data_IF_800754388333
#
_entry.id   IF_800754388333
#
_cell.length_a   1.000
_cell.length_b   1.000
_cell.length_c   1.000
_cell.angle_alpha   90.00
_cell.angle_beta   90.00
_cell.angle_gamma   90.00
#
_symmetry.space_group_name_H-M   'P 1'
#
loop_
_entity.id
_entity.type
_entity.pdbx_description
1 polymer ?
#
# COMPACT_ATOMS: atom_id res chain seq x y z
N UNK A 1 -19.57 14.87 12.02
CA UNK A 1 -18.41 13.92 12.05
C UNK A 1 -17.08 14.10 12.18
N UNK A 2 -16.63 13.43 12.16
CA UNK A 2 -15.32 13.69 12.81
C UNK A 2 -14.40 13.29 11.69
N UNK A 3 -13.18 13.15 11.77
CA UNK A 3 -12.13 12.71 10.91
C UNK A 3 -11.77 11.54 10.78
N UNK A 4 -10.81 10.43 10.27
CA UNK A 4 -10.30 9.45 10.91
C UNK A 4 -9.37 9.32 11.85
N UNK A 5 -8.30 10.49 11.54
CA UNK A 5 -7.34 11.29 12.43
C UNK A 5 -7.78 11.30 13.67
N UNK A 6 -9.28 12.16 13.91
CA UNK A 6 -9.91 12.13 15.24
C UNK A 6 -10.10 11.18 15.67
N UNK A 7 -11.14 10.65 14.92
CA UNK A 7 -11.44 9.36 15.26
C UNK A 7 -10.44 8.00 15.88
N UNK A 8 -9.29 8.04 15.24
CA UNK A 8 -8.36 6.64 16.02
C UNK A 8 -7.81 7.79 16.86
N UNK A 9 -7.70 9.13 17.71
CA UNK A 9 -7.38 9.26 18.72
C UNK A 9 -8.94 9.40 20.18
N UNK A 10 -9.41 9.31 19.50
CA UNK A 10 -10.43 8.98 20.55
C UNK A 10 -10.94 7.36 20.69
N UNK A 11 -10.48 6.77 19.97
CA UNK A 11 -10.50 5.35 20.13
C UNK A 11 -9.60 4.54 19.84
N UNK A 12 -8.00 4.68 20.82
CA UNK A 12 -7.45 4.27 20.50
C UNK A 12 -7.28 2.57 20.86
N UNK A 13 -8.32 2.47 21.91
CA UNK A 13 -8.56 0.92 22.08
C UNK A 13 -9.43 0.32 21.35
N UNK A 14 -9.43 0.42 19.67
CA UNK A 14 -10.57 0.49 18.74
C UNK A 14 -9.86 -1.03 18.48
N UNK A 15 -10.76 -1.81 18.24
CA UNK A 15 -10.63 -3.64 18.25
C UNK A 15 -10.29 -3.40 16.68
N UNK A 16 -9.13 -4.67 16.02
CA UNK A 16 -8.89 -4.80 15.03
C UNK A 16 -9.96 -4.76 14.10
N UNK A 17 -11.16 -5.82 14.43
CA UNK A 17 -12.51 -5.63 13.37
C UNK A 17 -13.04 -4.82 13.34
N UNK A 18 -12.70 -3.69 14.12
CA UNK A 18 -13.93 -1.99 13.76
C UNK A 18 -13.04 -1.57 13.20
N UNK A 19 -11.61 -1.37 13.04
CA UNK A 19 -10.69 -0.95 12.18
C UNK A 19 -10.83 -1.42 10.77
N UNK A 20 -11.15 -2.64 10.55
CA UNK A 20 -11.13 -3.62 9.36
C UNK A 20 -12.52 -3.22 8.89
N UNK A 21 -13.69 -2.93 9.66
CA UNK A 21 -15.12 -2.53 8.63
C UNK A 21 -14.71 -1.19 8.35
N UNK A 22 -14.07 -0.30 9.01
CA UNK A 22 -13.50 1.32 8.58
C UNK A 22 -13.11 1.19 7.26
N UNK A 23 -11.98 0.36 6.77
CA UNK A 23 -11.18 -0.09 6.63
C UNK A 23 -12.37 -0.80 4.73
N UNK A 24 -12.70 -1.43 5.03
CA UNK A 24 -13.76 -2.20 3.89
C UNK A 24 -14.47 -1.01 3.75
N UNK A 25 -14.92 0.05 4.38
CA UNK A 25 -16.11 0.97 4.24
C UNK A 25 -15.48 2.08 2.73
N UNK A 26 -13.71 2.39 3.37
CA UNK A 26 -13.25 2.94 2.56
C UNK A 26 -13.09 2.55 1.16
N UNK A 27 -12.59 1.58 1.33
CA UNK A 27 -12.12 0.68 -0.15
C UNK A 27 -13.20 0.50 -1.26
N UNK A 28 -14.44 0.50 -0.03
CA UNK A 28 -15.96 0.90 -1.45
C UNK A 28 -16.27 1.83 -1.51
N UNK A 29 -15.67 3.05 -0.91
CA UNK A 29 -16.13 4.39 -1.59
C UNK A 29 -14.94 4.76 -2.39
N UNK A 30 -13.60 4.23 -2.42
CA UNK A 30 -12.81 4.20 -3.35
C UNK A 30 -12.98 3.39 -4.83
N UNK A 31 -13.62 2.24 -4.63
CA UNK A 31 -13.75 1.34 -5.34
C UNK A 31 -14.88 2.17 -6.68
N UNK A 32 -15.88 2.27 -5.97
CA UNK A 32 -17.19 3.58 -6.49
C UNK A 32 -16.61 4.85 -7.55
N UNK A 33 -15.74 5.38 -6.67
CA UNK A 33 -14.98 6.27 -7.42
C UNK A 33 -14.54 5.66 -8.88
N UNK A 34 -13.43 4.56 -8.88
CA UNK A 34 -12.93 4.10 -9.75
C UNK A 34 -13.98 3.58 -11.07
N UNK A 35 -15.35 2.95 -10.29
CA UNK A 35 -16.33 2.76 -11.37
C UNK A 35 -16.88 3.50 -12.40
N UNK A 36 -16.99 5.13 -12.05
CA UNK A 36 -17.05 5.99 -12.79
C UNK A 36 -15.57 6.95 -13.00
N UNK A 37 -14.60 6.13 -13.54
CA UNK A 37 -13.66 6.84 -14.12
C UNK A 37 -13.10 7.86 -12.98
N UNK A 38 -13.63 8.09 -12.03
CA UNK A 38 -12.86 9.12 -10.73
C UNK A 38 -11.60 8.93 -10.59
N UNK A 39 -10.68 9.56 -10.26
CA UNK A 39 -9.63 9.56 -9.53
C UNK A 39 -9.38 10.68 -8.15
N UNK A 40 -9.37 9.64 -7.14
CA UNK A 40 -9.63 10.49 -5.90
C UNK A 40 -8.39 11.38 -5.75
N UNK A 41 -6.91 10.68 -5.66
CA UNK A 41 -5.56 11.45 -5.59
C UNK A 41 -5.54 12.23 -4.77
N UNK A 42 -5.90 12.19 -3.39
CA UNK A 42 -5.74 13.02 -1.92
C UNK A 42 -6.40 11.85 -0.77
N UNK A 43 -6.29 10.64 -0.63
CA UNK A 43 -6.60 9.65 -0.26
C UNK A 43 -6.07 9.76 1.41
N UNK A 44 -6.16 10.26 2.41
CA UNK A 44 -5.55 10.14 3.98
C UNK A 44 -6.15 10.35 4.71
N UNK A 45 -6.45 10.19 6.15
CA UNK A 45 -6.83 10.33 7.22
C UNK A 45 -7.88 11.49 7.18
N UNK A 46 -6.91 12.68 7.86
CA UNK A 46 -7.74 13.74 7.27
C UNK A 46 -9.09 14.18 6.19
N UNK A 47 -9.07 13.73 4.91
CA UNK A 47 -10.00 13.65 4.18
C UNK A 47 -11.20 12.50 4.23
N UNK A 48 -11.09 11.67 5.15
CA UNK A 48 -12.19 10.88 5.76
C UNK A 48 -12.85 11.23 6.98
N UNK A 49 -13.93 10.98 6.35
CA UNK A 49 -14.96 11.39 7.70
C UNK A 49 -16.03 10.01 8.53
N UNK A 50 -16.05 10.31 9.59
CA UNK A 50 -16.69 9.17 10.11
C UNK A 50 -17.94 9.72 10.70
N UNK A 51 -19.09 8.92 10.47
CA UNK A 51 -20.25 9.96 10.89
C UNK A 51 -20.70 9.44 12.10
N UNK A 52 -21.86 10.15 12.48
CA UNK A 52 -22.80 9.56 13.79
C UNK A 52 -22.69 7.87 13.54
N UNK A 53 -22.97 7.35 12.86
CA UNK A 53 -23.43 6.36 12.56
C UNK A 53 -22.69 5.22 12.31
N UNK A 54 -21.28 5.67 12.17
CA UNK A 54 -20.02 4.74 11.77
C UNK A 54 -19.70 4.65 10.46
N UNK A 55 -20.42 5.28 9.79
CA UNK A 55 -20.21 5.35 8.47
C UNK A 55 -19.09 6.14 7.72
N UNK A 56 -18.47 5.83 7.00
CA UNK A 56 -17.78 6.38 6.17
C UNK A 56 -17.72 7.47 4.80
N UNK A 57 -16.94 8.47 5.08
CA UNK A 57 -17.83 9.59 3.94
C UNK A 57 -16.21 10.32 2.81
N UNK A 58 -15.83 9.87 2.40
CA UNK A 58 -14.55 10.76 1.67
C UNK A 58 -14.48 11.67 1.24
N UNK A 59 -14.02 12.78 1.37
CA UNK A 59 -14.27 13.74 1.13
C UNK A 59 -12.96 14.48 0.59
N UNK A 60 -12.95 15.97 0.39
CA UNK A 60 -12.00 16.88 -0.78
C UNK A 60 -11.47 16.37 -2.08
N UNK A 61 -12.39 16.66 -2.54
CA UNK A 61 -12.33 15.90 -4.29
C UNK A 61 -11.94 17.50 -4.87
N UNK A 62 -10.93 18.28 -4.03
CA UNK A 62 -10.18 19.35 -4.62
C UNK A 62 -9.18 19.16 -6.33
N UNK A 63 -8.83 17.94 -5.44
CA UNK A 63 -7.70 16.66 -6.45
C UNK A 63 -7.96 15.63 -7.63
N UNK A 64 -9.03 15.41 -7.61
CA UNK A 64 -9.88 14.32 -8.34
C UNK A 64 -9.88 14.93 -10.05
N UNK A 65 -9.72 13.81 -10.50
CA UNK A 65 -9.19 14.04 -11.99
C UNK A 65 -10.20 12.96 -12.36
N UNK A 66 -11.16 13.09 -13.41
CA UNK A 66 -11.79 12.66 -14.14
C UNK A 66 -11.57 12.42 -15.90
N UNK A 67 -11.47 11.15 -16.25
CA UNK A 67 -10.26 10.39 -17.56
C UNK A 67 -10.47 11.24 -18.97
N UNK A 68 -11.61 11.72 -19.09
CA UNK A 68 -12.28 12.41 -20.34
C UNK A 68 -11.92 13.63 -19.84
N UNK A 69 -11.72 14.16 -19.49
CA UNK A 69 -11.95 16.04 -19.32
C UNK A 69 -10.53 16.23 -19.14
N UNK A 70 -9.62 16.07 -18.65
CA UNK A 70 -7.87 16.39 -18.47
C UNK A 70 -6.80 15.10 -19.11
N UNK A 71 -5.78 15.70 -19.76
CA UNK A 71 -4.61 14.64 -19.79
C UNK A 71 -3.63 15.27 -18.42
N UNK A 72 -3.36 13.38 -18.43
CA UNK A 72 -2.51 13.50 -17.27
C UNK A 72 -1.17 13.92 -16.92
N UNK A 73 -0.86 15.39 -17.57
CA UNK A 73 0.01 16.14 -16.93
C UNK A 73 -0.96 17.53 -16.21
N UNK A 74 -1.92 17.48 -16.34
CA UNK A 74 -2.63 18.67 -15.17
C UNK A 74 -2.87 17.68 -14.19
N UNK A 75 -3.29 16.76 -13.77
CA UNK A 75 -3.07 15.67 -13.16
C UNK A 75 -2.10 16.13 -11.35
N UNK A 76 -1.09 15.94 -12.56
CA UNK A 76 0.43 15.86 -11.27
C UNK A 76 0.34 17.25 -11.38
N UNK A 77 0.66 18.49 -11.98
CA UNK A 77 0.76 19.92 -11.57
C UNK A 77 -0.39 20.34 -10.04
N UNK A 78 -1.53 19.63 -10.83
CA UNK A 78 -2.80 19.76 -9.49
C UNK A 78 -2.38 19.56 -8.17
N UNK A 79 -1.54 17.52 -8.13
CA UNK A 79 -0.81 17.31 -7.20
C UNK A 79 0.28 17.91 -6.25
N UNK A 80 0.64 18.75 -7.03
CA UNK A 80 1.92 19.27 -6.39
C UNK A 80 1.71 20.52 -5.73
N UNK A 81 0.41 21.45 -6.39
CA UNK A 81 0.03 22.62 -5.77
C UNK A 81 -0.31 22.73 -4.55
N UNK A 82 -1.93 21.21 -4.43
CA UNK A 82 -2.19 20.65 -3.54
C UNK A 82 -1.20 20.64 -1.82
N UNK A 83 -0.31 19.51 -2.83
CA UNK A 83 0.85 19.36 -1.75
C UNK A 83 0.49 17.74 -1.85
N UNK A 84 1.61 16.67 -1.15
CA UNK A 84 1.55 15.66 -1.13
C UNK A 84 1.64 15.54 0.47
N UNK A 85 0.82 14.36 0.40
CA UNK A 85 0.94 13.78 2.17
C UNK A 85 1.76 12.54 2.30
N UNK A 86 1.73 12.17 3.30
CA UNK A 86 2.75 11.26 3.30
C UNK A 86 2.25 9.35 3.60
N UNK A 87 0.93 9.98 2.77
CA UNK A 87 -0.06 8.89 2.41
C UNK A 87 -0.05 8.63 0.95
N UNK A 88 0.62 9.43 0.14
CA UNK A 88 0.73 10.18 -1.13
C UNK A 88 1.78 8.45 -1.76
N UNK A 89 0.89 7.90 -2.94
CA UNK A 89 2.26 7.07 -3.47
C UNK A 89 3.45 8.06 -4.59
N UNK A 90 4.31 7.25 -4.05
CA UNK A 90 5.44 7.49 -4.73
C UNK A 90 5.55 7.97 -6.52
N UNK A 91 4.90 7.69 -6.91
CA UNK A 91 4.42 8.01 -8.67
C UNK A 91 4.40 10.03 -8.48
N UNK A 92 3.89 10.04 -7.40
CA UNK A 92 3.38 11.18 -7.23
C UNK A 92 4.29 12.61 -7.22
N UNK A 93 5.69 12.00 -6.33
CA UNK A 93 7.00 12.57 -6.18
C UNK A 93 7.88 13.07 -7.33
N UNK A 94 7.60 10.97 -8.33
CA UNK A 94 8.74 11.26 -9.09
C UNK A 94 8.43 11.63 -10.32
N UNK A 95 7.88 12.31 -10.55
CA UNK A 95 6.60 12.56 -12.32
C UNK A 95 6.43 11.38 -12.67
N UNK A 96 6.17 10.15 -12.14
CA UNK A 96 5.28 9.74 -13.30
C UNK A 96 4.19 9.13 -13.29
N UNK A 97 3.28 8.13 -14.00
CA UNK A 97 2.27 8.39 -14.13
C UNK A 97 1.16 7.86 -13.40
N UNK A 98 0.39 8.68 -12.65
CA UNK A 98 -0.66 8.46 -12.17
C UNK A 98 -2.60 7.62 -12.39
N UNK A 99 -2.69 7.01 -11.33
CA UNK A 99 -3.99 6.91 -11.79
C UNK A 99 -4.25 5.35 -10.71
N UNK A 100 -5.61 4.75 -11.33
CA UNK A 100 -5.92 3.79 -9.45
C UNK A 100 -5.50 3.02 -9.15
N UNK A 101 -4.19 2.74 -9.59
CA UNK A 101 -3.11 1.94 -8.39
C UNK A 101 -2.48 3.02 -7.83
N UNK A 102 -2.38 4.50 -7.77
CA UNK A 102 -2.04 5.50 -7.17
C UNK A 102 -2.81 5.64 -6.07
N UNK A 103 -4.42 5.74 -6.26
CA UNK A 103 -5.20 5.82 -5.03
C UNK A 103 -5.20 4.16 -4.12
N UNK A 104 -4.46 3.46 -4.71
CA UNK A 104 -5.08 2.16 -4.26
C UNK A 104 -3.65 1.74 -3.61
N UNK A 105 -2.70 2.49 -3.57
CA UNK A 105 -1.51 2.98 -2.68
C UNK A 105 -1.86 3.61 -1.19
N UNK A 106 -2.38 5.00 -1.66
CA UNK A 106 -2.62 5.71 -0.87
C UNK A 106 -3.55 5.25 -0.05
N UNK A 107 -4.77 4.39 -0.25
CA UNK A 107 -5.77 3.72 0.28
C UNK A 107 -5.20 2.87 1.26
N UNK A 108 -3.71 1.91 0.68
CA UNK A 108 -3.30 0.76 1.93
C UNK A 108 -2.56 1.35 2.89
N UNK A 109 -2.22 3.01 2.15
CA UNK A 109 -1.33 3.49 3.42
C UNK A 109 -1.78 3.87 4.55
N UNK A 110 -3.38 4.60 3.80
CA UNK A 110 -4.16 4.52 5.05
C UNK A 110 -4.86 4.23 6.17
N UNK A 111 -5.10 2.80 5.21
CA UNK A 111 -5.77 1.63 5.65
C UNK A 111 -4.24 0.56 7.15
N UNK A 112 -3.07 0.91 6.85
CA UNK A 112 -1.67 0.49 7.12
C UNK A 112 -1.85 1.02 8.81
N UNK A 113 -1.59 2.97 8.53
CA UNK A 113 -2.07 3.84 9.86
C UNK A 113 -3.04 3.44 10.48
N UNK A 114 -4.20 3.31 9.65
CA UNK A 114 -5.13 3.11 10.53
C UNK A 114 -5.12 1.73 11.74
N UNK A 115 -4.42 0.55 10.94
CA UNK A 115 -3.98 -0.19 12.03
C UNK A 115 -3.30 -0.72 12.85
N UNK A 116 -2.16 0.32 12.30
CA UNK A 116 -0.90 0.30 13.38
C UNK A 116 -0.53 1.36 13.97
N UNK A 117 -1.21 2.77 13.89
CA UNK A 117 -0.47 4.31 13.92
C UNK A 117 0.67 4.46 13.32
N UNK A 118 1.26 4.10 12.82
CA UNK A 118 2.56 4.07 12.18
C UNK A 118 2.42 4.28 10.24
N UNK A 119 3.14 4.74 9.61
CA UNK A 119 3.50 4.79 7.90
C UNK A 119 4.18 3.29 7.92
N UNK A 120 4.24 2.84 6.29
CA UNK A 120 4.96 1.48 6.30
C UNK A 120 6.01 1.37 5.63
N UNK A 121 6.90 2.63 5.73
CA UNK A 121 8.45 2.82 5.48
C UNK A 121 8.91 3.85 6.21
N UNK A 122 10.42 3.96 6.68
CA UNK A 122 10.62 4.94 7.15
C UNK A 122 10.94 6.37 6.23
N UNK A 123 11.09 6.22 4.95
CA UNK A 123 11.10 7.74 4.38
C UNK A 123 9.73 7.57 3.53
N UNK A 124 9.43 8.47 3.59
CA UNK A 124 7.63 9.15 3.43
C UNK A 124 7.97 9.21 1.97
N UNK A 125 7.04 9.13 0.83
CA UNK A 125 6.85 9.47 -0.53
C UNK A 125 6.95 10.32 -1.23
N UNK A 126 6.69 11.49 -0.10
CA UNK A 126 6.63 12.61 -0.69
C UNK A 126 7.93 13.40 0.09
N UNK A 127 8.84 12.65 0.45
CA UNK A 127 10.22 12.77 0.43
C UNK A 127 11.24 12.83 -0.72
N UNK A 128 10.95 11.24 -1.45
CA UNK A 128 11.48 11.10 -2.75
C UNK A 128 12.00 11.58 -3.44
N UNK A 129 12.72 11.66 -3.92
CA UNK A 129 13.98 12.49 -4.74
C UNK A 129 14.28 11.63 -6.17
N UNK A 130 14.38 10.57 -6.38
CA UNK A 130 14.84 9.89 -7.37
C UNK A 130 14.27 8.30 -7.12
N UNK A 131 14.18 8.00 -8.22
CA UNK A 131 13.55 6.02 -8.25
C UNK A 131 14.66 5.42 -7.76
N UNK A 132 16.06 5.59 -7.17
CA UNK A 132 17.38 4.77 -6.40
C UNK A 132 16.28 4.79 -5.16
N UNK A 133 15.77 5.96 -4.81
CA UNK A 133 15.54 6.00 -3.31
C UNK A 133 14.17 5.12 -3.10
N UNK A 134 13.79 4.40 -4.11
CA UNK A 134 12.56 3.24 -3.96
C UNK A 134 13.21 2.19 -3.43
N UNK A 135 14.24 2.03 -4.12
CA UNK A 135 15.23 0.71 -3.43
C UNK A 135 15.29 0.57 -2.12
N UNK A 136 15.43 1.83 -1.54
CA UNK A 136 15.93 1.43 -0.11
C UNK A 136 14.68 1.59 0.72
N UNK A 137 13.29 1.86 0.33
CA UNK A 137 12.38 1.52 0.77
C UNK A 137 12.32 -0.16 1.68
N UNK A 138 12.25 -0.26 2.75
CA UNK A 138 11.92 -1.15 3.61
C UNK A 138 10.57 -1.38 4.40
N UNK A 139 9.88 -2.23 3.81
CA UNK A 139 8.55 -2.11 4.55
C UNK A 139 8.58 -2.89 5.55
N UNK A 140 7.88 -1.99 6.53
CA UNK A 140 7.38 -2.64 8.30
C UNK A 140 6.26 -3.74 8.08
N UNK A 141 6.81 -4.63 8.50
CA UNK A 141 5.40 -5.31 8.62
C UNK A 141 4.45 -4.61 9.73
N UNK A 142 3.09 -4.81 8.99
CA UNK A 142 1.91 -3.95 10.68
C UNK A 142 1.63 -5.22 11.61
N UNK A 143 2.29 -6.74 11.10
CA UNK A 143 2.53 -7.36 12.49
C UNK A 143 3.23 -7.02 14.13
N UNK A 144 4.40 -6.02 13.50
CA UNK A 144 5.24 -5.62 14.39
C UNK A 144 4.57 -4.59 15.58
N UNK A 145 3.24 -3.56 15.02
CA UNK A 145 2.68 -3.09 15.76
C UNK A 145 1.06 -3.66 16.48
N UNK A 146 0.89 -4.67 15.30
CA UNK A 146 -0.52 -5.29 15.78
C UNK A 146 -0.32 -6.92 15.66
N UNK A 147 -0.05 -7.90 16.95
CA UNK A 147 -0.08 -9.37 16.66
C UNK A 147 -0.94 -9.87 16.04
N UNK A 148 -2.08 -9.38 16.13
CA UNK A 148 -3.32 -10.34 16.03
C UNK A 148 -3.86 -9.83 13.98
N UNK A 149 -3.08 -9.02 13.35
CA UNK A 149 -2.95 -8.94 12.06
C UNK A 149 -2.06 -10.57 11.03
N UNK A 150 -3.19 -10.82 10.97
CA UNK A 150 -2.61 -12.29 10.63
C UNK A 150 -1.53 -11.93 8.81
N UNK A 151 -0.72 -12.69 8.60
CA UNK A 151 0.41 -13.43 7.57
C UNK A 151 -0.51 -12.99 6.36
N UNK A 152 -1.35 -13.09 5.99
CA UNK A 152 -2.24 -12.91 5.11
C UNK A 152 -2.48 -11.62 4.80
N UNK A 153 -3.29 -10.57 6.07
CA UNK A 153 -3.31 -9.33 5.49
C UNK A 153 -2.06 -8.33 5.76
N UNK A 154 -0.99 -8.80 6.60
CA UNK A 154 0.28 -8.22 6.36
C UNK A 154 0.93 -8.07 4.89
N UNK A 155 0.77 -9.36 4.35
CA UNK A 155 1.13 -9.75 2.81
C UNK A 155 0.24 -8.95 1.96
N UNK A 156 -0.75 -8.55 2.09
CA UNK A 156 -2.22 -7.81 1.47
C UNK A 156 -1.83 -6.59 1.23
N UNK A 157 -1.21 -6.14 2.57
CA UNK A 157 -1.01 -4.38 2.92
C UNK A 157 0.39 -4.08 2.25
N UNK A 158 1.26 -5.58 2.24
CA UNK A 158 2.65 -5.13 1.81
C UNK A 158 2.80 -5.08 0.28
N UNK A 159 1.89 -6.26 -0.86
CA UNK A 159 1.69 -5.94 -2.09
C UNK A 159 0.97 -4.47 -2.22
N UNK A 160 -0.25 -4.20 -1.64
CA UNK A 160 -0.99 -3.38 -1.87
C UNK A 160 0.19 -1.57 -1.77
N UNK A 161 1.22 -1.45 -1.11
CA UNK A 161 2.19 -0.97 -0.39
C UNK A 161 3.57 -0.53 -1.62
N UNK A 162 3.85 -1.90 -2.43
CA UNK A 162 4.76 -2.00 -3.10
C UNK A 162 5.30 -0.78 -3.68
N UNK A 163 6.68 0.00 -3.84
CA UNK A 163 7.03 1.22 -4.07
C UNK A 163 6.76 1.28 -5.71
N UNK A 164 7.10 -0.42 -6.55
CA UNK A 164 6.85 -0.14 -8.26
C UNK A 164 5.55 -0.82 -7.84
N UNK A 165 4.98 0.30 -8.53
CA UNK A 165 3.39 0.48 -9.22
C UNK A 165 2.76 -1.12 -9.75
N UNK A 166 4.08 -1.78 -10.56
CA UNK A 166 3.76 -2.51 -11.73
C UNK A 166 3.26 -4.00 -11.03
N UNK A 167 3.84 -3.69 -9.19
CA UNK A 167 3.61 -4.93 -8.37
C UNK A 167 2.57 -4.60 -7.54
N UNK A 168 1.95 -4.12 -7.42
CA UNK A 168 0.23 -3.74 -6.74
C UNK A 168 -0.78 -4.83 -7.19
N UNK A 169 -1.79 -4.75 -6.58
CA UNK A 169 -2.50 -5.25 -7.28
C UNK A 169 -3.31 -5.06 -8.42
N UNK A 170 -3.85 -5.28 -9.43
CA UNK A 170 -3.91 -5.19 -10.90
C UNK A 170 -5.29 -4.09 -11.08
N UNK A 171 -6.33 -4.82 -10.26
CA UNK A 171 -7.90 -4.05 -10.15
C UNK A 171 -8.22 -3.52 -8.02
N UNK A 172 -8.64 -3.04 -8.15
CA UNK A 172 -9.01 -2.60 -6.84
C UNK A 172 -10.27 -3.71 -5.91
N UNK A 173 -11.06 -4.26 -7.18
CA UNK A 173 -11.47 -5.25 -6.41
C UNK A 173 -11.02 -6.95 -6.19
N UNK A 174 -9.53 -6.76 -6.64
CA UNK A 174 -8.58 -7.97 -6.02
C UNK A 174 -7.87 -7.25 -4.34
N UNK A 175 -7.60 -5.96 -4.02
CA UNK A 175 -7.03 -5.71 -3.03
C UNK A 175 -8.30 -5.98 -2.04
N UNK A 176 -9.97 -5.36 -2.57
CA UNK A 176 -11.06 -5.71 -1.66
C UNK A 176 -11.38 -6.77 -0.88
N UNK A 177 -10.94 -7.88 -2.32
CA UNK A 177 -11.60 -9.12 -1.54
C UNK A 177 -10.57 -9.75 -0.83
N UNK A 178 -8.73 -9.15 -1.37
CA UNK A 178 -8.09 -10.02 0.30
C UNK A 178 -8.23 -8.80 1.59
N UNK A 179 -8.63 -7.73 1.71
CA UNK A 179 -8.70 -7.31 2.67
C UNK A 179 -10.32 -7.81 3.48
N UNK A 180 -10.80 -8.68 3.01
CA UNK A 180 -12.14 -9.64 3.07
C UNK A 180 -11.63 -10.65 3.63
N UNK A 181 -11.03 -11.34 3.11
CA UNK A 181 -10.52 -12.70 3.45
C UNK A 181 -8.88 -12.53 4.11
N UNK A 182 -9.00 -12.15 5.01
CA UNK A 182 -7.36 -12.13 5.67
C UNK A 182 -6.94 -13.42 6.34
N UNK A 183 -7.71 -14.56 6.45
CA UNK A 183 -7.20 -15.60 6.30
C UNK A 183 -7.26 -16.86 5.51
N UNK A 184 -7.73 -16.06 4.16
CA UNK A 184 -7.96 -16.95 3.14
C UNK A 184 -6.35 -17.03 2.34
N UNK A 185 -6.77 -18.23 1.26
CA UNK A 185 -5.05 -18.43 0.88
C UNK A 185 -4.68 -17.88 -0.33
N UNK A 186 -4.46 -16.28 -0.36
CA UNK A 186 -4.22 -15.60 -1.26
C UNK A 186 -3.14 -16.16 -2.08
N UNK A 187 -3.60 -16.53 -3.00
CA UNK A 187 -2.42 -17.70 -4.24
C UNK A 187 -1.02 -16.37 -4.23
N UNK A 188 -0.16 -16.66 -3.70
CA UNK A 188 0.91 -16.43 -3.58
C UNK A 188 1.56 -16.36 -5.16
N UNK A 189 0.96 -16.28 -6.26
CA UNK A 189 1.09 -16.21 -7.96
C UNK A 189 2.48 -15.35 -7.82
N UNK A 190 2.46 -14.04 -6.94
CA UNK A 190 3.73 -13.19 -6.98
C UNK A 190 4.87 -13.28 -5.90
N UNK A 191 5.38 -14.73 -6.08
CA UNK A 191 6.39 -14.66 -5.34
C UNK A 191 7.69 -13.36 -6.65
N UNK A 192 7.94 -12.41 -5.92
CA UNK A 192 8.72 -11.47 -6.25
C UNK A 192 10.39 -12.66 -6.15
N UNK A 193 10.84 -12.56 -7.34
CA UNK A 193 12.08 -13.91 -7.05
C UNK A 193 13.49 -12.65 -6.67
N UNK A 194 13.29 -10.85 -7.10
CA UNK A 194 14.22 -10.58 -6.17
C UNK A 194 14.01 -10.92 -4.55
N UNK A 195 12.89 -11.14 -3.77
CA UNK A 195 12.71 -11.45 -1.99
C UNK A 195 14.04 -12.18 -1.59
N UNK A 196 14.15 -13.51 -2.71
CA UNK A 196 14.96 -14.30 -2.42
C UNK A 196 16.89 -13.74 -2.23
N UNK A 197 17.07 -12.25 -3.24
CA UNK A 197 17.95 -11.65 -3.08
C UNK A 197 18.49 -10.33 -1.73
N UNK A 198 17.17 -10.11 -1.69
CA UNK A 198 17.03 -9.41 -0.18
C UNK A 198 16.85 -9.70 1.03
N UNK A 199 16.78 -10.92 1.01
CA UNK A 199 17.23 -11.95 2.56
C UNK A 199 18.94 -12.38 2.54
N UNK A 200 19.41 -11.16 3.22
CA UNK A 200 20.83 -11.52 3.63
C UNK A 200 21.20 -13.25 3.71
N UNK A 201 20.25 -13.34 4.71
CA UNK A 201 20.34 -15.25 5.26
C UNK A 201 20.06 -15.91 3.79
N UNK A 202 19.24 -16.06 2.81
CA UNK A 202 18.98 -16.70 2.28
C UNK A 202 19.28 -16.67 0.43
N UNK A 203 19.98 -15.54 0.27
CA UNK A 203 21.26 -15.57 -0.20
C UNK A 203 22.54 -16.44 0.04
N UNK A 204 22.99 -16.35 1.01
CA UNK A 204 24.12 -17.32 1.58
C UNK A 204 23.67 -18.39 1.79
N UNK A 205 22.62 -19.29 2.08
CA UNK A 205 21.87 -20.84 1.69
C UNK A 205 22.09 -20.84 0.65
N UNK A 206 21.97 -19.91 -0.83
CA UNK A 206 22.08 -20.44 -1.92
C UNK A 206 23.58 -20.35 -2.31
N UNK A 207 24.32 -19.33 -2.00
CA UNK A 207 25.96 -19.04 -2.41
C UNK A 207 26.44 -20.67 -1.75
N UNK A 208 26.10 -21.07 -0.68
CA UNK A 208 26.38 -22.54 -0.13
C UNK A 208 26.19 -23.51 -0.43
N UNK A 209 24.89 -24.01 -1.13
CA UNK A 209 24.07 -24.66 -1.88
C UNK A 209 24.95 -25.26 -3.45
N UNK A 210 25.77 -23.76 -3.63
CA UNK A 210 25.96 -23.70 -4.94
C UNK A 210 27.56 -24.13 -4.78
N UNK A 211 28.18 -23.70 -3.86
CA UNK A 211 29.55 -24.26 -3.50
C UNK A 211 29.78 -26.17 -3.07
N UNK A 212 28.50 -26.37 -2.41
CA UNK A 212 28.56 -27.77 -2.10
C UNK A 212 28.54 -28.69 -3.11
N UNK A 213 27.38 -28.24 -4.51
CA UNK A 213 27.47 -28.58 -5.77
C UNK A 213 28.31 -28.67 -6.50
N UNK A 214 29.39 -27.60 -6.52
CA UNK A 214 30.54 -27.45 -7.05
C UNK A 214 31.79 -28.51 -6.52
N UNK A 215 31.37 -28.78 -5.20
CA UNK A 215 32.51 -29.48 -4.57
C UNK A 215 32.18 -31.06 -4.70
N UNK A 216 31.17 -31.41 -4.66
CA UNK A 216 30.73 -32.65 -4.98
C UNK A 216 31.00 -33.29 -6.56
N UNK A 217 30.90 -32.43 -7.57
CA UNK A 217 30.65 -32.30 -9.04
C UNK A 217 32.75 -32.51 -9.16
N UNK A 218 33.48 -31.78 -7.95
CA UNK A 218 34.76 -31.68 -8.66
C UNK A 218 35.12 -33.21 -7.79
N UNK A 219 34.99 -33.90 -6.64
CA UNK A 219 35.06 -34.89 -6.56
C UNK A 219 34.43 -36.32 -6.94
N UNK A 220 33.57 -35.93 -7.81
CA UNK A 220 32.98 -37.38 -8.86
C UNK A 220 33.79 -37.12 -10.49
N UNK A 221 34.25 -36.00 -10.52
CA UNK A 221 34.96 -36.18 -11.22
C UNK A 221 36.44 -36.54 -11.68
N UNK A 222 36.94 -36.35 -9.95
CA UNK A 222 38.36 -37.78 -10.03
C UNK A 222 38.10 -38.65 -10.04
#
# INVERSE_FOLDING_TARGET
GMTLTEWAQRHPQASLAQRLDIAKQLGKAVQALHHREVLHQRIHPDNILIDAHGQVVLTDFSACHMRDLDGHRRSRELARQIGLSEHSAPEYALDDSVGRRSDQYSLASTIYWLLTGALPYELSPDRLRSHTDLEQLSYRSARLYHPEITPQLDDTLRRALDPQRSLRFRRMTELLYALRHPDGKVSSRHRDPRRFLREPANFWQGVAGILLLLLVLSWLLR
#
